data_IF_484520154948
#
_entry.id   IF_484520154948
#
_cell.length_a   1.000
_cell.length_b   1.000
_cell.length_c   1.000
_cell.angle_alpha   90.00
_cell.angle_beta   90.00
_cell.angle_gamma   90.00
#
_symmetry.space_group_name_H-M   'P 1'
#
loop_
_entity.id
_entity.type
_entity.pdbx_description
1 polymer ?
#
# COMPACT_ATOMS: atom_id res chain seq x y z
N UNK A 1 8.43 -21.90 -58.67
CA UNK A 1 9.06 -21.82 -57.79
C UNK A 1 8.59 -20.55 -56.45
N UNK A 2 8.07 -20.64 -55.74
CA UNK A 2 7.87 -19.59 -54.95
C UNK A 2 7.49 -19.86 -53.81
N UNK A 3 8.63 -19.65 -52.69
CA UNK A 3 8.77 -19.87 -51.20
C UNK A 3 8.04 -18.54 -50.80
N UNK A 4 6.92 -18.72 -49.89
CA UNK A 4 6.04 -18.08 -49.70
C UNK A 4 6.28 -17.93 -47.51
N UNK A 5 7.46 -16.98 -47.31
CA UNK A 5 7.85 -16.95 -45.43
C UNK A 5 6.94 -16.28 -45.23
N UNK A 6 5.82 -16.65 -44.34
CA UNK A 6 5.07 -16.29 -43.47
C UNK A 6 5.51 -16.17 -42.33
N UNK A 7 5.87 -14.81 -42.01
CA UNK A 7 6.52 -14.11 -40.92
C UNK A 7 5.44 -13.67 -39.87
N UNK A 8 5.34 -15.42 -39.04
CA UNK A 8 5.10 -14.94 -37.63
C UNK A 8 6.09 -13.78 -36.91
N UNK A 9 4.65 -12.61 -36.63
CA UNK A 9 4.80 -11.53 -35.40
C UNK A 9 4.17 -12.41 -34.57
N UNK A 10 5.32 -12.61 -33.56
CA UNK A 10 4.77 -12.47 -31.82
C UNK A 10 4.15 -11.53 -31.11
N UNK A 11 3.06 -10.96 -31.32
CA UNK A 11 2.77 -9.91 -29.96
C UNK A 11 3.07 -10.69 -28.88
N UNK A 12 4.39 -10.55 -28.04
CA UNK A 12 4.59 -10.30 -26.76
C UNK A 12 3.81 -9.44 -26.00
N UNK A 13 2.69 -9.41 -25.69
CA UNK A 13 2.14 -8.53 -24.76
C UNK A 13 2.45 -8.48 -23.72
N UNK A 14 3.97 -7.47 -23.52
CA UNK A 14 4.28 -6.93 -22.27
C UNK A 14 3.10 -6.36 -21.42
N UNK A 15 2.49 -7.62 -20.09
CA UNK A 15 1.63 -7.36 -19.42
C UNK A 15 2.67 -6.39 -18.30
N UNK A 16 2.47 -5.05 -18.20
CA UNK A 16 3.09 -4.23 -17.84
C UNK A 16 2.84 -4.42 -16.20
N UNK A 17 3.71 -4.64 -14.94
CA UNK A 17 2.84 -4.74 -14.12
C UNK A 17 2.34 -3.53 -13.16
N UNK A 18 1.20 -3.59 -13.27
CA UNK A 18 0.51 -2.29 -12.96
C UNK A 18 1.14 -2.41 -10.92
N UNK A 19 1.66 -0.73 -11.26
CA UNK A 19 1.66 -0.25 -9.80
C UNK A 19 0.88 1.37 -9.70
N UNK A 20 0.42 1.45 -8.88
CA UNK A 20 -0.24 2.61 -8.86
C UNK A 20 0.49 3.92 -8.18
N UNK A 21 0.58 5.10 -8.48
CA UNK A 21 1.10 5.89 -8.70
C UNK A 21 0.81 6.19 -6.89
N UNK A 22 1.75 6.43 -6.32
CA UNK A 22 1.61 7.11 -4.21
C UNK A 22 1.65 8.62 -4.03
N UNK A 23 0.90 9.26 -3.85
CA UNK A 23 0.86 10.77 -3.71
C UNK A 23 2.15 11.29 -2.72
N UNK A 24 2.93 11.77 -2.75
CA UNK A 24 4.08 12.26 -1.91
C UNK A 24 3.91 12.35 -0.54
N UNK A 25 2.22 13.23 -0.43
CA UNK A 25 2.17 13.39 0.95
C UNK A 25 1.18 11.96 1.17
N UNK A 26 1.03 11.10 0.71
CA UNK A 26 0.02 10.07 1.20
C UNK A 26 0.65 9.32 2.55
N UNK A 27 1.93 9.17 2.66
CA UNK A 27 2.50 8.69 3.60
C UNK A 27 2.82 9.58 4.51
N UNK A 28 2.29 10.27 6.10
CA UNK A 28 2.55 11.20 6.85
C UNK A 28 2.71 10.49 8.17
N UNK A 29 3.60 10.78 8.69
CA UNK A 29 4.33 9.43 10.04
C UNK A 29 3.45 10.57 11.19
N UNK A 30 2.64 9.43 11.60
CA UNK A 30 2.19 10.01 13.38
C UNK A 30 3.14 9.92 14.19
N UNK A 31 2.75 11.49 14.88
CA UNK A 31 3.56 12.03 15.80
C UNK A 31 3.08 11.84 17.70
N UNK A 32 3.54 11.82 18.55
CA UNK A 32 2.83 11.35 19.92
C UNK A 32 2.17 12.85 20.15
N UNK A 33 2.52 13.94 20.06
CA UNK A 33 1.80 15.38 19.82
C UNK A 33 0.69 15.50 19.07
N UNK A 34 0.57 14.94 17.76
CA UNK A 34 -0.41 15.10 16.90
C UNK A 34 -1.07 13.74 17.03
N UNK A 35 -1.08 12.49 17.47
CA UNK A 35 -1.59 11.38 18.03
C UNK A 35 -1.63 11.01 19.29
N UNK A 36 -1.90 11.52 20.13
CA UNK A 36 -1.59 11.13 21.81
C UNK A 36 -2.72 10.07 22.56
N UNK A 37 -3.52 9.64 21.56
CA UNK A 37 -4.59 8.88 21.97
C UNK A 37 -3.95 7.21 21.28
N UNK A 38 -3.50 7.43 20.00
CA UNK A 38 -3.15 6.15 19.30
C UNK A 38 -1.28 5.71 20.53
N UNK A 39 -0.99 6.95 20.48
CA UNK A 39 0.52 6.57 21.31
C UNK A 39 0.25 5.57 22.43
N UNK A 40 -0.67 6.36 23.54
CA UNK A 40 -1.04 5.73 24.56
C UNK A 40 -1.64 4.01 24.43
N UNK A 41 -2.32 3.71 23.63
CA UNK A 41 -3.02 3.08 23.11
C UNK A 41 -2.00 1.70 22.80
N UNK A 42 -0.58 1.85 21.75
CA UNK A 42 0.03 0.83 20.96
C UNK A 42 1.28 1.25 22.09
N UNK A 43 1.65 2.00 22.55
CA UNK A 43 2.67 1.90 23.54
C UNK A 43 3.84 2.65 22.50
N UNK A 44 4.93 2.61 22.94
CA UNK A 44 5.91 3.12 22.07
C UNK A 44 6.91 2.35 20.92
N UNK A 45 6.96 1.43 21.30
CA UNK A 45 7.48 0.14 20.55
C UNK A 45 6.96 0.24 19.57
N UNK A 46 5.34 -0.30 19.76
CA UNK A 46 4.54 -0.70 18.73
C UNK A 46 3.49 0.85 17.95
N UNK A 47 4.01 1.68 18.51
CA UNK A 47 3.94 2.86 17.63
C UNK A 47 4.90 3.14 16.70
N UNK A 48 5.82 2.88 17.23
CA UNK A 48 7.32 2.98 16.10
C UNK A 48 7.36 2.18 14.84
N UNK A 49 7.12 0.74 15.21
CA UNK A 49 6.82 -0.11 14.44
C UNK A 49 5.58 0.56 12.99
N UNK A 50 4.25 0.70 14.08
CA UNK A 50 3.25 1.33 12.85
C UNK A 50 3.63 2.44 12.06
N UNK A 51 4.43 3.26 12.30
CA UNK A 51 5.48 4.39 11.41
C UNK A 51 6.11 3.93 10.86
N UNK A 52 7.27 2.46 10.95
CA UNK A 52 7.72 2.19 10.28
C UNK A 52 7.28 1.08 9.11
N UNK A 53 6.45 1.01 8.78
CA UNK A 53 5.41 0.45 7.77
C UNK A 53 4.63 0.80 7.30
N UNK A 54 4.21 2.32 7.45
CA UNK A 54 3.45 3.44 6.53
C UNK A 54 3.92 3.05 4.97
N UNK A 55 5.26 3.32 4.09
CA UNK A 55 5.83 3.21 3.54
C UNK A 55 5.39 2.03 2.59
N UNK A 56 5.55 0.62 3.37
CA UNK A 56 5.33 -0.91 2.85
C UNK A 56 3.64 -0.58 2.39
N UNK A 57 2.63 -0.59 3.60
CA UNK A 57 1.69 -0.43 3.40
C UNK A 57 0.84 -0.19 1.66
N UNK A 58 1.52 1.46 1.84
CA UNK A 58 1.27 2.25 0.26
C UNK A 58 2.25 1.17 -0.87
N UNK A 59 3.18 0.70 -0.41
CA UNK A 59 3.64 -0.12 -2.05
C UNK A 59 2.55 -1.31 -1.99
N UNK A 60 2.49 -1.82 -0.95
CA UNK A 60 1.72 -3.25 -1.10
C UNK A 60 0.01 -2.50 -2.14
N UNK A 61 -0.38 -1.63 -1.19
CA UNK A 61 -1.60 -1.28 -2.24
C UNK A 61 -1.87 -0.46 -3.68
N UNK A 62 -0.02 -0.02 -3.93
CA UNK A 62 0.00 0.33 -5.00
C UNK A 62 0.13 -0.67 -6.11
N UNK A 63 0.58 -2.40 -5.48
CA UNK A 63 0.37 -3.23 -6.30
C UNK A 63 -0.90 -3.74 -7.03
N UNK A 64 -1.86 -3.37 -5.97
CA UNK A 64 -3.13 -3.39 -6.51
C UNK A 64 -3.97 -3.06 -7.63
N UNK A 65 -4.47 -3.96 -8.88
CA UNK A 65 -4.83 -3.27 -9.64
C UNK A 65 -6.20 -2.32 -9.88
N UNK A 66 -6.81 -2.52 -8.17
CA UNK A 66 -8.18 -1.39 -7.94
C UNK A 66 -8.03 -0.21 -7.72
N UNK A 67 -6.46 0.04 -7.32
CA UNK A 67 -5.84 1.02 -6.71
C UNK A 67 -5.19 1.79 -7.95
N UNK A 68 -6.06 2.91 -8.42
CA UNK A 68 -5.31 3.72 -9.57
C UNK A 68 -4.37 5.22 -8.99
N UNK A 69 -3.98 5.38 -7.47
CA UNK A 69 -3.57 5.97 -7.21
C UNK A 69 -3.75 5.84 -6.23
N UNK A 70 -3.00 6.03 -4.77
CA UNK A 70 -2.62 5.79 -3.43
C UNK A 70 -2.94 6.88 -2.65
N UNK A 71 -3.27 7.61 -2.17
CA UNK A 71 -3.59 9.43 -1.25
C UNK A 71 -3.38 9.67 -0.05
N UNK A 72 -3.47 8.09 0.66
CA UNK A 72 -3.52 7.97 1.91
C UNK A 72 -3.37 7.09 2.82
N UNK A 73 -2.57 6.99 3.61
CA UNK A 73 -2.07 6.05 4.51
C UNK A 73 -2.68 5.89 6.01
N UNK A 74 -2.97 5.40 6.75
CA UNK A 74 -3.76 5.52 7.98
C UNK A 74 -3.60 4.44 8.95
N UNK A 75 -2.79 3.95 10.52
CA UNK A 75 -3.43 3.19 11.23
C UNK A 75 -4.89 2.87 11.59
N UNK A 76 -5.19 1.98 11.92
CA UNK A 76 -6.29 1.57 12.12
C UNK A 76 -6.79 1.52 13.94
N UNK A 77 -7.32 2.89 14.33
CA UNK A 77 -7.45 3.42 15.74
C UNK A 77 -8.12 1.75 16.65
N UNK A 78 -9.48 1.46 15.82
CA UNK A 78 -10.46 0.23 16.58
C UNK A 78 -9.75 -1.14 16.16
N UNK A 79 -8.94 -1.29 15.48
CA UNK A 79 -8.15 -2.54 15.18
C UNK A 79 -6.68 -2.82 15.05
N UNK A 80 -6.34 -1.62 15.63
CA UNK A 80 -4.99 -1.97 16.16
C UNK A 80 -4.37 -2.66 17.71
N UNK A 81 -3.81 -2.75 18.20
CA UNK A 81 -3.34 -3.29 19.43
C UNK A 81 -1.64 -3.17 19.69
N UNK A 82 -1.47 -3.35 20.55
CA UNK A 82 -0.08 -3.03 20.28
C UNK A 82 1.21 -4.72 20.02
N UNK A 83 0.30 -5.67 19.65
CA UNK A 83 0.53 -7.08 19.14
C UNK A 83 0.33 -7.55 17.34
N UNK A 84 -0.67 -6.14 17.26
CA UNK A 84 -1.30 -6.43 15.89
C UNK A 84 -1.86 -4.86 15.38
N UNK A 85 -0.70 -4.52 14.36
CA UNK A 85 -0.86 -3.22 14.23
C UNK A 85 -1.97 -3.39 12.21
N UNK A 86 -3.03 -2.46 12.38
CA UNK A 86 -3.51 -2.56 11.00
C UNK A 86 -3.42 -1.30 10.59
N UNK A 87 -3.29 -1.15 9.11
CA UNK A 87 -2.82 0.10 7.81
C UNK A 87 -4.40 -0.12 7.56
N UNK A 88 -5.27 1.26 7.02
CA UNK A 88 -5.59 1.65 6.01
C UNK A 88 -5.14 2.08 4.92
N UNK A 89 -5.38 1.83 3.25
CA UNK A 89 -4.78 2.55 2.77
C UNK A 89 -6.07 3.34 1.80
N UNK A 90 -6.04 4.53 1.54
CA UNK A 90 -6.95 4.67 0.59
C UNK A 90 -6.73 5.35 -0.59
N UNK A 91 -6.98 4.76 -1.98
CA UNK A 91 -6.98 4.84 -3.16
C UNK A 91 -7.88 5.78 -3.73
N UNK A 92 -7.37 5.98 -5.52
CA UNK A 92 -8.60 6.93 -6.03
C UNK A 92 -8.61 5.55 -7.30
N UNK A 93 -10.33 5.31 -7.96
CA UNK A 93 -11.56 5.77 -7.46
C UNK A 93 -11.69 5.05 -6.30
N UNK A 94 -12.60 6.07 -5.04
CA UNK A 94 -13.20 5.68 -3.84
C UNK A 94 -12.65 4.14 -3.49
N UNK A 95 -12.00 3.75 -3.14
CA UNK A 95 -11.37 2.44 -2.56
C UNK A 95 -10.41 2.05 -1.63
N UNK A 96 -10.63 1.30 -0.28
CA UNK A 96 -9.69 1.43 0.56
C UNK A 96 -9.62 0.01 0.81
N UNK A 97 -8.32 -0.16 0.77
CA UNK A 97 -7.69 -1.55 1.27
C UNK A 97 -7.01 -1.57 2.87
N UNK A 98 -7.41 -2.43 3.55
CA UNK A 98 -7.24 -2.64 5.01
C UNK A 98 -5.85 -3.76 5.20
N UNK A 99 -4.78 -3.94 5.64
CA UNK A 99 -3.80 -3.94 5.91
C UNK A 99 -3.36 -4.56 7.46
N UNK A 100 -2.71 -5.75 7.62
CA UNK A 100 -1.91 -5.91 8.61
C UNK A 100 -0.72 -6.52 8.74
N UNK A 101 0.62 -6.53 9.61
CA UNK A 101 1.77 -7.35 9.51
C UNK A 101 1.77 -7.83 8.88
N UNK A 102 1.37 -8.95 8.95
CA UNK A 102 1.26 -10.12 8.13
C UNK A 102 1.15 -10.07 6.74
N UNK A 103 0.76 -8.70 6.13
CA UNK A 103 0.04 -8.59 4.38
C UNK A 103 1.50 -8.18 4.22
N UNK A 104 2.44 -7.53 5.43
CA UNK A 104 3.36 -6.47 4.82
C UNK A 104 5.07 -7.37 4.99
N UNK A 105 4.86 -8.46 5.26
CA UNK A 105 5.83 -9.54 5.95
C UNK A 105 6.33 -10.05 4.49
#
# INVERSE_FOLDING_TARGET
MRRMLLSLFVLASACSPHRAEIDPAAVSMMTPAVWPKMYAALGPESFARANAKMRAAAEYAAADRACGRVEYVGVSPSASTPQRIEWFVDCTPEYRIRLSEDDLT
#
